data_IF_247374130528
#
_entry.id   IF_247374130528
#
_cell.length_a   1.000
_cell.length_b   1.000
_cell.length_c   1.000
_cell.angle_alpha   90.00
_cell.angle_beta   90.00
_cell.angle_gamma   90.00
#
_symmetry.space_group_name_H-M   'P 1'
#
loop_
_entity.id
_entity.type
_entity.pdbx_description
1 polymer ?
#
# COMPACT_ATOMS: atom_id res chain seq x y z
N UNK A 1 -8.28 3.51 -27.07
CA UNK A 1 -7.46 2.64 -26.39
C UNK A 1 -6.60 3.39 -25.39
N UNK A 2 -6.77 3.26 -24.10
CA UNK A 2 -5.65 4.24 -23.28
C UNK A 2 -4.51 3.88 -23.94
N UNK A 3 -3.63 4.56 -24.41
CA UNK A 3 -2.24 4.43 -24.47
C UNK A 3 -1.46 3.85 -23.31
N UNK A 4 -0.85 2.49 -23.16
CA UNK A 4 -0.13 1.64 -22.13
C UNK A 4 0.56 2.74 -21.80
N UNK A 5 0.45 3.29 -20.69
CA UNK A 5 1.30 3.84 -19.83
C UNK A 5 2.79 2.73 -19.34
N UNK A 6 4.34 3.22 -19.42
CA UNK A 6 4.96 2.45 -19.13
C UNK A 6 4.91 2.29 -17.69
N UNK A 7 4.86 0.80 -17.33
CA UNK A 7 4.75 0.46 -16.08
C UNK A 7 5.81 0.43 -15.14
N UNK A 8 7.26 0.24 -15.57
CA UNK A 8 8.39 0.08 -15.09
C UNK A 8 9.05 1.41 -14.44
N UNK A 9 8.81 2.53 -15.95
CA UNK A 9 8.83 3.78 -15.80
C UNK A 9 7.80 4.83 -14.70
N UNK A 10 6.48 4.34 -14.55
CA UNK A 10 6.07 5.14 -13.70
C UNK A 10 6.04 4.10 -11.87
N UNK A 11 6.26 3.02 -12.45
CA UNK A 11 6.51 1.92 -10.59
C UNK A 11 7.85 2.39 -10.10
N UNK A 12 8.70 3.00 -10.80
CA UNK A 12 10.36 3.20 -10.07
C UNK A 12 10.23 4.47 -9.02
N UNK A 13 9.50 5.33 -9.16
CA UNK A 13 9.63 6.35 -8.28
C UNK A 13 8.42 5.86 -7.08
N UNK A 14 7.62 5.21 -6.88
CA UNK A 14 6.77 4.52 -6.01
C UNK A 14 7.52 3.61 -5.22
N UNK A 15 8.65 2.53 -6.15
CA UNK A 15 9.13 1.46 -5.49
C UNK A 15 10.23 2.29 -4.42
N UNK A 16 11.53 2.96 -5.00
CA UNK A 16 12.02 4.13 -4.26
C UNK A 16 11.73 4.38 -3.17
N UNK A 17 10.59 5.37 -3.32
CA UNK A 17 9.67 5.84 -1.98
C UNK A 17 9.62 5.02 -1.12
N UNK A 18 8.84 3.44 -1.64
CA UNK A 18 8.45 2.59 -0.43
C UNK A 18 10.02 2.14 0.42
N UNK A 19 10.64 2.14 0.00
CA UNK A 19 12.26 1.57 -0.05
C UNK A 19 12.67 2.99 0.73
N UNK A 20 12.62 4.21 0.76
CA UNK A 20 13.10 4.82 1.46
C UNK A 20 12.05 5.21 2.86
N UNK A 21 10.43 4.89 2.70
CA UNK A 21 9.74 4.98 3.40
C UNK A 21 10.46 3.89 4.87
N UNK A 22 10.33 2.69 4.25
CA UNK A 22 10.46 1.43 5.41
C UNK A 22 11.94 1.38 6.20
N UNK A 23 13.30 2.18 4.90
CA UNK A 23 14.23 2.26 5.86
C UNK A 23 14.30 3.72 6.94
N UNK A 24 13.71 4.27 6.34
CA UNK A 24 13.75 5.95 7.16
C UNK A 24 12.63 6.16 8.26
N UNK A 25 11.37 4.97 8.35
CA UNK A 25 10.04 5.39 9.22
C UNK A 25 10.67 5.78 10.60
N UNK A 26 11.89 5.11 11.54
CA UNK A 26 12.49 5.51 12.86
C UNK A 26 12.29 7.22 13.01
N UNK A 27 12.42 7.60 11.59
CA UNK A 27 12.97 9.59 11.51
C UNK A 27 11.37 10.42 12.07
N UNK A 28 10.37 9.15 10.90
CA UNK A 28 9.09 9.63 11.58
C UNK A 28 8.18 9.87 13.07
N UNK A 29 7.30 10.86 13.37
CA UNK A 29 6.71 10.87 14.52
C UNK A 29 5.84 9.47 14.38
N UNK A 30 5.69 8.93 15.29
CA UNK A 30 5.06 7.68 15.62
C UNK A 30 3.85 7.44 15.21
N UNK A 31 3.06 8.72 15.60
CA UNK A 31 1.22 9.29 15.61
C UNK A 31 1.34 10.17 15.04
N UNK A 32 0.75 11.00 13.88
CA UNK A 32 0.33 11.84 13.48
C UNK A 32 0.06 12.87 14.28
N UNK A 33 0.55 14.12 14.04
CA UNK A 33 0.15 15.54 14.49
C UNK A 33 -0.86 16.43 14.37
N UNK A 34 -1.61 16.48 13.17
CA UNK A 34 -2.92 16.90 12.51
C UNK A 34 -4.23 16.91 13.55
N UNK A 35 -4.99 17.91 13.12
CA UNK A 35 -6.29 17.49 13.45
C UNK A 35 -7.18 17.61 12.86
N UNK A 36 -8.68 16.88 13.32
CA UNK A 36 -9.35 16.36 12.04
C UNK A 36 -10.06 17.12 11.41
N UNK A 37 -9.85 16.95 9.89
CA UNK A 37 -10.19 17.69 8.96
C UNK A 37 -9.09 18.43 8.12
N UNK A 38 -8.19 18.78 8.29
CA UNK A 38 -6.99 18.98 7.88
C UNK A 38 -6.49 18.70 6.69
N UNK A 39 -6.69 17.14 6.45
CA UNK A 39 -6.63 16.67 5.02
C UNK A 39 -7.63 17.16 4.32
N UNK A 40 -8.69 16.64 4.73
CA UNK A 40 -10.12 17.12 3.45
C UNK A 40 -10.47 18.18 3.09
N UNK A 41 -9.70 19.54 4.39
CA UNK A 41 -9.41 20.86 3.82
C UNK A 41 -8.32 21.21 2.85
N UNK A 42 -7.44 19.97 2.71
CA UNK A 42 -5.82 19.90 1.98
C UNK A 42 -6.42 19.72 0.58
N UNK A 43 -7.44 18.94 0.12
CA UNK A 43 -7.38 18.11 -0.65
C UNK A 43 -8.66 19.26 -1.77
N UNK A 44 -8.53 19.42 -3.00
CA UNK A 44 -9.47 19.91 -3.96
C UNK A 44 -11.45 19.72 -3.55
N UNK A 45 -12.01 20.96 -3.68
CA UNK A 45 -13.33 20.45 -3.90
C UNK A 45 -13.80 19.96 -4.21
N UNK A 46 -13.20 19.91 -5.90
CA UNK A 46 -13.88 19.05 -6.75
C UNK A 46 -12.66 18.34 -7.63
N UNK A 47 -13.17 17.26 -8.29
CA UNK A 47 -12.26 16.34 -8.86
C UNK A 47 -11.55 17.11 -10.11
N UNK A 48 -10.32 16.73 -10.16
CA UNK A 48 -9.55 17.37 -11.43
C UNK A 48 -10.49 16.89 -12.72
N UNK A 49 -10.82 17.66 -13.76
CA UNK A 49 -11.22 17.47 -15.04
C UNK A 49 -10.48 16.70 -15.67
N UNK A 50 -8.82 16.69 -16.04
CA UNK A 50 -7.85 16.71 -16.88
C UNK A 50 -6.95 15.83 -15.75
N UNK A 51 -5.73 14.78 -16.67
CA UNK A 51 -5.19 13.84 -15.44
C UNK A 51 -4.27 14.49 -15.19
N UNK A 52 -3.74 14.02 -14.08
CA UNK A 52 -2.67 15.16 -13.19
C UNK A 52 -1.50 13.66 -13.39
N UNK A 53 0.18 14.01 -13.08
CA UNK A 53 0.80 13.22 -13.72
C UNK A 53 1.28 12.58 -12.39
N UNK A 54 1.97 11.26 -12.38
CA UNK A 54 2.12 10.63 -11.48
C UNK A 54 3.65 11.14 -9.98
N UNK A 55 4.00 12.27 -10.62
CA UNK A 55 5.24 13.29 -10.15
C UNK A 55 3.70 13.92 -9.40
N UNK A 56 3.29 14.88 -9.72
CA UNK A 56 2.27 15.21 -8.90
C UNK A 56 1.33 14.94 -7.56
N UNK A 57 0.60 13.98 -8.23
CA UNK A 57 0.16 12.86 -6.88
C UNK A 57 1.58 12.45 -5.86
N UNK A 58 2.70 12.08 -6.28
CA UNK A 58 3.67 11.47 -5.49
C UNK A 58 4.03 12.79 -4.32
N UNK A 59 4.01 13.88 -5.04
CA UNK A 59 4.31 15.01 -4.10
C UNK A 59 3.35 15.42 -3.17
N UNK A 60 2.09 15.66 -3.49
CA UNK A 60 0.88 15.38 -2.66
C UNK A 60 0.63 14.45 -1.95
N UNK A 61 1.11 13.02 -2.41
CA UNK A 61 1.17 11.94 -1.06
C UNK A 61 2.13 12.44 -0.28
N UNK A 62 3.15 12.86 -0.41
CA UNK A 62 4.46 12.89 0.63
C UNK A 62 3.85 14.43 1.38
N UNK A 63 3.44 15.63 1.00
CA UNK A 63 3.01 16.65 1.95
C UNK A 63 1.36 16.96 2.25
N UNK A 64 0.16 16.26 1.87
CA UNK A 64 -1.06 15.99 2.29
C UNK A 64 -1.26 14.96 3.03
N UNK A 65 -1.31 14.17 2.11
CA UNK A 65 -1.02 12.52 2.84
C UNK A 65 -0.24 12.22 4.12
N UNK A 66 1.16 11.70 4.29
CA UNK A 66 1.91 11.18 4.94
C UNK A 66 2.27 11.80 6.01
N UNK A 67 2.17 13.27 6.17
CA UNK A 67 1.81 13.88 7.91
C UNK A 67 0.86 13.48 8.50
N UNK A 68 -0.20 13.27 8.32
CA UNK A 68 -1.69 12.63 8.38
C UNK A 68 -1.70 11.08 8.65
N UNK A 69 -0.86 10.42 8.43
CA UNK A 69 -0.31 9.02 8.62
C UNK A 69 0.03 8.74 9.71
N UNK A 70 -0.46 7.85 10.86
CA UNK A 70 0.70 7.09 11.89
C UNK A 70 0.40 5.86 11.69
N UNK A 71 1.85 5.77 11.65
CA UNK A 71 3.15 5.21 11.32
C UNK A 71 3.09 3.84 11.95
N UNK A 72 2.21 2.68 11.76
CA UNK A 72 2.10 1.39 12.58
C UNK A 72 3.32 0.78 12.37
N UNK A 73 4.10 0.26 11.46
CA UNK A 73 5.10 -0.05 11.52
C UNK A 73 6.46 0.74 11.93
N UNK A 74 6.60 1.82 12.62
CA UNK A 74 7.35 2.64 13.47
C UNK A 74 7.78 1.77 14.75
N UNK A 75 9.51 0.90 14.48
CA UNK A 75 9.41 0.51 16.25
C UNK A 75 9.18 1.00 17.60
N UNK A 76 8.42 1.96 17.78
CA UNK A 76 8.23 2.89 18.94
C UNK A 76 6.66 2.91 19.02
N UNK A 77 5.87 1.97 17.91
CA UNK A 77 4.53 2.04 17.71
C UNK A 77 3.84 0.98 18.93
N UNK A 78 3.46 1.30 20.04
CA UNK A 78 3.39 0.67 20.71
C UNK A 78 1.50 0.48 21.54
N UNK A 79 0.94 1.03 20.84
CA UNK A 79 -0.58 0.84 20.95
C UNK A 79 -1.11 -0.20 20.52
N UNK A 80 -2.48 -0.21 20.97
CA UNK A 80 -3.29 -1.93 20.31
C UNK A 80 -2.47 -2.79 19.58
N UNK A 81 -2.81 -3.77 19.00
CA UNK A 81 -1.78 -4.74 18.19
C UNK A 81 -1.01 -4.46 17.47
N UNK A 82 0.35 -5.05 16.74
CA UNK A 82 1.01 -4.59 15.89
C UNK A 82 -0.14 -4.78 14.28
N UNK A 83 0.21 -4.18 13.54
CA UNK A 83 -0.41 -4.12 12.14
C UNK A 83 0.70 -5.23 11.37
N UNK A 84 1.73 -6.01 11.85
CA UNK A 84 2.76 -6.46 10.47
C UNK A 84 2.33 -6.70 9.25
N UNK A 85 3.82 -5.83 8.43
CA UNK A 85 4.32 -6.05 7.80
C UNK A 85 5.49 -6.62 7.27
N UNK A 86 5.60 -6.80 5.81
CA UNK A 86 7.09 -7.46 5.51
C UNK A 86 7.15 -6.63 4.17
N UNK A 87 8.32 -6.53 3.39
CA UNK A 87 8.45 -6.77 2.26
C UNK A 87 8.09 -7.88 0.87
N UNK A 88 8.18 -9.22 1.19
CA UNK A 88 7.75 -10.18 0.52
C UNK A 88 5.92 -9.83 0.86
N UNK A 89 5.33 -9.14 1.84
CA UNK A 89 3.79 -9.14 1.56
C UNK A 89 3.45 -8.13 1.08
N UNK A 90 4.63 -7.23 0.72
CA UNK A 90 3.81 -6.15 -0.11
C UNK A 90 4.28 -6.11 -1.66
N UNK A 91 5.26 -7.04 -2.16
CA UNK A 91 5.59 -7.57 -2.98
C UNK A 91 4.49 -8.42 -3.69
N UNK A 92 3.87 -9.19 -2.31
CA UNK A 92 3.17 -10.34 -2.93
C UNK A 92 1.29 -9.20 -3.39
N UNK A 93 1.57 -8.13 -2.37
CA UNK A 93 -0.39 -7.28 -2.63
C UNK A 93 0.08 -6.49 -4.22
N UNK A 94 1.62 -6.49 -4.67
CA UNK A 94 1.64 -5.20 -6.27
C UNK A 94 1.32 -6.90 -6.80
N UNK A 95 1.73 -7.70 -7.10
CA UNK A 95 1.33 -9.18 -8.09
C UNK A 95 -0.09 -9.55 -7.67
N UNK A 96 -0.90 -9.75 -6.71
CA UNK A 96 -2.12 -9.79 -6.66
C UNK A 96 -2.99 -8.81 -7.48
N UNK A 97 -2.41 -7.39 -7.27
CA UNK A 97 -3.07 -6.02 -7.52
C UNK A 97 -3.07 -6.44 -9.38
N UNK A 98 -1.38 -6.81 -9.86
CA UNK A 98 -1.18 -6.19 -11.23
C UNK A 98 -2.25 -7.64 -11.88
N UNK A 99 -2.25 -8.55 -11.66
CA UNK A 99 -3.27 -9.64 -11.94
C UNK A 99 -5.05 -8.86 -12.01
N UNK A 100 -5.49 -8.29 -11.09
CA UNK A 100 -6.91 -8.24 -10.88
C UNK A 100 -7.29 -9.33 -10.46
N UNK A 101 -7.08 -10.24 -9.81
CA UNK A 101 -7.47 -11.83 -9.89
C UNK A 101 -8.92 -11.72 -8.98
N UNK A 102 -9.61 -12.29 -9.65
CA UNK A 102 -10.85 -12.79 -8.96
C UNK A 102 -11.33 -14.10 -8.47
N UNK A 103 -10.91 -14.57 -7.23
CA UNK A 103 -10.92 -15.51 -6.17
C UNK A 103 -12.15 -15.74 -5.66
N UNK A 104 -13.98 -15.36 -6.30
CA UNK A 104 -15.22 -16.05 -5.77
C UNK A 104 -15.66 -17.48 -5.68
N UNK A 105 -14.87 -18.18 -7.39
CA UNK A 105 -15.08 -19.73 -6.91
C UNK A 105 -14.33 -20.21 -7.75
N UNK A 106 -13.72 -21.20 -7.69
CA UNK A 106 -12.47 -21.52 -8.44
C UNK A 106 -11.94 -21.61 -9.72
N UNK A 107 -13.29 -21.35 -10.57
CA UNK A 107 -13.08 -21.18 -11.69
C UNK A 107 -12.89 -19.80 -12.30
N UNK A 108 -13.13 -19.04 -11.24
CA UNK A 108 -12.30 -17.22 -11.58
C UNK A 108 -11.02 -17.04 -10.95
N UNK A 109 -10.58 -17.87 -10.59
CA UNK A 109 -9.02 -18.21 -10.11
C UNK A 109 -8.44 -19.36 -9.38
N UNK A 110 -8.61 -20.37 -10.35
CA UNK A 110 -7.77 -21.79 -9.93
C UNK A 110 -6.26 -21.87 -8.93
N UNK A 111 -5.56 -21.47 -9.57
CA UNK A 111 -4.51 -20.97 -8.46
C UNK A 111 -4.49 -20.51 -7.12
N UNK A 112 -5.46 -19.87 -7.01
CA UNK A 112 -5.52 -18.37 -6.45
C UNK A 112 -5.91 -19.39 -5.03
N UNK A 113 -7.09 -20.42 -5.26
CA UNK A 113 -7.80 -21.74 -4.84
C UNK A 113 -6.92 -22.18 -4.05
N UNK A 114 -6.26 -22.88 -5.06
CA UNK A 114 -5.57 -24.51 -3.98
C UNK A 114 -4.32 -23.54 -3.69
N UNK A 115 -3.84 -22.46 -4.22
CA UNK A 115 -2.67 -22.17 -2.90
C UNK A 115 -3.24 -21.77 -1.84
N UNK A 116 -4.73 -20.91 -1.58
CA UNK A 116 -4.65 -20.31 -0.48
C UNK A 116 -4.98 -21.63 0.64
N UNK A 117 -5.75 -22.90 -0.09
CA UNK A 117 -5.98 -24.37 0.55
C UNK A 117 -4.22 -25.40 1.15
N UNK A 118 -3.36 -24.99 -0.05
CA UNK A 118 -2.11 -25.42 0.40
C UNK A 118 -1.42 -24.93 1.65
N UNK A 119 -1.61 -23.28 1.23
CA UNK A 119 -1.11 -22.55 3.19
C UNK A 119 -1.96 -22.62 3.92
N UNK A 120 -3.00 -22.35 3.92
CA UNK A 120 -3.96 -22.91 5.29
C UNK A 120 -3.62 -23.90 6.37
N UNK A 121 -3.05 -25.88 5.16
CA UNK A 121 -3.14 -27.00 5.38
C UNK A 121 -1.24 -26.19 6.09
N UNK A 122 -0.31 -25.50 5.62
CA UNK A 122 0.91 -25.43 6.16
C UNK A 122 0.46 -24.73 7.39
N UNK A 123 -0.30 -23.41 7.46
CA UNK A 123 -0.40 -22.50 8.66
C UNK A 123 -0.89 -24.32 10.05
N UNK A 124 -2.06 -24.73 9.32
CA UNK A 124 -2.55 -25.65 10.69
C UNK A 124 -1.34 -26.23 11.25
N UNK A 125 -0.51 -26.86 10.29
CA UNK A 125 0.35 -27.83 10.60
C UNK A 125 1.47 -27.29 11.53
N UNK A 126 2.00 -25.83 11.26
CA UNK A 126 2.50 -24.69 11.77
C UNK A 126 2.15 -24.55 13.64
N UNK A 127 0.72 -24.46 13.60
CA UNK A 127 0.11 -24.46 14.73
C UNK A 127 -0.28 -25.43 15.82
N UNK A 128 0.60 -26.37 15.42
CA UNK A 128 -0.23 -27.76 16.19
C UNK A 128 -0.88 -28.57 16.20
#
# INVERSE_FOLDING_TARGET
>A
MLNPKDFKKEAGPVVDWIDRYMNNIKSLPVKSKIEPGDIYAAIPDEAPLESESMEQIMEDFDHIILPGMTHWQHPGFHAYFPANSSVESVLAETLTSAMGAQCMIWETSPAAAELEQRMMEWLRDAMG
#
